data_IF_623492964751
#
_entry.id   IF_623492964751
#
_cell.length_a   1.000
_cell.length_b   1.000
_cell.length_c   1.000
_cell.angle_alpha   90.00
_cell.angle_beta   90.00
_cell.angle_gamma   90.00
#
_symmetry.space_group_name_H-M   'P 1'
#
loop_
_entity.id
_entity.type
_entity.pdbx_description
1 polymer ?
#
# COMPACT_ATOMS: atom_id res chain seq x y z
N UNK A 1 7.40 -4.50 -5.66
CA UNK A 1 7.40 -4.19 -7.30
C UNK A 1 7.13 -2.87 -7.61
N UNK A 2 7.83 -2.06 -7.82
CA UNK A 2 6.94 -0.72 -8.46
C UNK A 2 6.32 -0.79 -9.91
N UNK A 3 5.40 -0.17 -9.73
CA UNK A 3 4.18 0.06 -10.77
C UNK A 3 4.55 1.38 -11.80
N UNK A 4 4.60 1.21 -12.99
CA UNK A 4 4.86 1.93 -14.18
C UNK A 4 3.75 2.00 -14.95
N UNK A 5 3.75 2.93 -15.87
CA UNK A 5 2.74 3.07 -17.12
C UNK A 5 3.49 4.26 -18.05
N UNK A 6 2.63 4.16 -18.83
CA UNK A 6 3.88 5.15 -20.62
C UNK A 6 4.44 6.23 -19.80
N UNK A 7 3.89 7.13 -19.00
CA UNK A 7 4.26 8.27 -17.97
C UNK A 7 5.09 8.26 -17.10
N UNK A 8 5.59 7.02 -16.84
CA UNK A 8 6.47 6.47 -15.56
C UNK A 8 5.63 6.19 -14.60
N UNK A 9 6.42 6.29 -13.39
CA UNK A 9 6.49 5.46 -11.88
C UNK A 9 4.93 5.71 -11.63
N UNK A 10 3.88 5.18 -11.31
CA UNK A 10 2.63 5.79 -10.40
C UNK A 10 3.11 5.64 -9.19
N UNK A 11 3.96 6.14 -8.63
CA UNK A 11 3.44 6.48 -6.86
C UNK A 11 3.21 4.93 -6.07
N UNK A 12 3.30 3.82 -6.97
CA UNK A 12 2.81 2.66 -6.15
C UNK A 12 3.71 1.51 -6.11
N UNK A 13 4.00 0.77 -5.05
CA UNK A 13 4.50 0.02 -4.92
C UNK A 13 4.14 -1.31 -4.28
N UNK A 14 3.69 -2.46 -4.86
CA UNK A 14 3.68 -3.96 -4.75
C UNK A 14 4.54 -4.88 -4.05
N UNK A 15 3.48 -5.31 -2.83
CA UNK A 15 4.34 -5.96 -1.17
C UNK A 15 4.23 -7.92 -1.37
N UNK A 16 5.28 -8.12 -2.01
CA UNK A 16 4.41 -9.71 -2.37
C UNK A 16 5.24 -10.80 -0.96
N UNK A 17 4.30 -11.45 -0.78
CA UNK A 17 4.60 -12.22 0.26
C UNK A 17 4.26 -13.76 0.11
N UNK A 18 4.93 -14.58 0.91
CA UNK A 18 5.05 -16.24 0.52
C UNK A 18 2.89 -16.63 -0.04
N UNK A 19 2.62 -17.40 -0.94
CA UNK A 19 1.73 -18.17 -1.09
C UNK A 19 0.97 -19.10 0.29
N UNK A 20 1.40 -18.64 1.65
CA UNK A 20 0.93 -19.96 2.72
C UNK A 20 0.23 -18.95 3.73
N UNK A 21 -0.44 -19.57 5.03
CA UNK A 21 -0.38 -19.29 5.52
C UNK A 21 0.22 -17.85 6.33
N UNK A 22 1.34 -18.30 6.31
CA UNK A 22 2.39 -17.69 7.06
C UNK A 22 2.58 -15.81 5.96
N UNK A 23 2.95 -15.65 4.70
CA UNK A 23 2.55 -14.51 3.88
C UNK A 23 1.40 -13.81 4.20
N UNK A 24 0.27 -14.59 4.64
CA UNK A 24 -0.70 -13.88 4.61
C UNK A 24 -0.66 -13.02 6.21
N UNK A 25 -0.02 -13.70 7.38
CA UNK A 25 -0.11 -13.07 8.53
C UNK A 25 1.06 -11.97 8.14
N UNK A 26 1.91 -11.92 7.08
CA UNK A 26 2.68 -10.72 7.69
C UNK A 26 2.21 -9.63 7.30
N UNK A 27 1.79 -10.52 5.61
CA UNK A 27 0.67 -8.83 4.49
C UNK A 27 -0.31 -8.33 5.65
N UNK A 28 -0.78 -8.77 6.80
CA UNK A 28 -1.68 -8.29 7.75
C UNK A 28 -0.88 -7.41 9.06
N UNK A 29 0.00 -8.03 9.31
CA UNK A 29 0.71 -7.30 10.07
C UNK A 29 1.36 -6.23 9.52
N UNK A 30 2.05 -5.87 8.60
CA UNK A 30 2.28 -4.99 8.07
C UNK A 30 1.03 -3.76 7.27
N UNK A 31 -0.08 -4.75 6.93
CA UNK A 31 -1.16 -3.39 6.77
C UNK A 31 -1.11 -2.99 8.07
N UNK A 32 -1.88 -4.14 9.27
CA UNK A 32 -1.69 -3.50 10.72
C UNK A 32 -0.74 -2.07 11.27
N UNK A 33 0.27 -2.06 10.82
CA UNK A 33 1.32 -1.13 11.02
C UNK A 33 1.10 0.18 10.31
N UNK A 34 0.59 -0.04 9.16
CA UNK A 34 0.16 1.10 8.31
C UNK A 34 -1.53 1.73 8.80
N UNK A 35 -2.29 0.78 9.61
CA UNK A 35 -3.22 1.65 9.82
C UNK A 35 -3.05 1.81 11.27
N UNK A 36 -2.49 1.46 12.28
CA UNK A 36 -1.65 2.74 13.48
C UNK A 36 -1.08 3.57 13.57
N UNK A 37 -0.46 3.26 12.45
CA UNK A 37 0.52 4.92 12.07
C UNK A 37 -0.79 5.89 11.64
N UNK A 38 -2.11 5.52 11.06
CA UNK A 38 -2.48 6.27 10.91
C UNK A 38 -2.30 6.32 9.18
N UNK A 39 -1.72 5.80 8.29
CA UNK A 39 -1.28 5.90 6.86
C UNK A 39 -1.73 4.73 6.46
N UNK A 40 -3.18 3.99 6.65
CA UNK A 40 -3.98 3.06 5.93
C UNK A 40 -4.87 3.70 4.74
N UNK A 41 -5.60 2.91 4.55
CA UNK A 41 -6.22 3.43 3.23
C UNK A 41 -7.59 4.67 3.33
N UNK A 42 -8.04 4.33 4.73
CA UNK A 42 -9.13 5.59 4.59
C UNK A 42 -8.44 6.93 4.91
N UNK A 43 -6.63 7.02 5.57
CA UNK A 43 -5.72 7.99 5.74
C UNK A 43 -5.42 8.30 4.48
N UNK A 44 -5.35 7.63 3.62
CA UNK A 44 -4.29 7.74 2.19
C UNK A 44 -5.53 8.41 1.39
N UNK A 45 -6.53 8.08 1.08
CA UNK A 45 -7.86 8.78 0.50
C UNK A 45 -8.40 10.34 1.07
N UNK A 46 -8.31 10.19 2.31
CA UNK A 46 -8.61 11.55 2.75
C UNK A 46 -7.23 12.59 2.11
N UNK A 47 -6.22 11.92 1.91
CA UNK A 47 -5.13 12.97 1.75
C UNK A 47 -4.95 12.96 0.72
N UNK A 48 -5.06 11.99 -0.64
CA UNK A 48 -5.73 12.55 -2.11
C UNK A 48 -6.72 13.32 -2.22
N UNK A 49 -7.98 13.25 -1.54
CA UNK A 49 -9.04 14.52 -1.74
C UNK A 49 -7.90 15.88 -1.05
N UNK A 50 -7.31 16.23 -0.31
CA UNK A 50 -6.81 17.13 0.08
C UNK A 50 -5.79 17.82 -0.84
N UNK A 51 -4.62 16.81 -1.13
CA UNK A 51 -3.80 17.62 -2.15
C UNK A 51 -4.30 17.30 -3.88
N UNK A 52 -4.67 17.18 -4.34
CA UNK A 52 -5.37 17.28 -5.87
C UNK A 52 -4.82 18.38 -5.94
N UNK A 53 -3.69 18.71 -6.82
CA UNK A 53 -3.41 20.13 -7.67
C UNK A 53 -2.72 20.70 -6.64
N UNK A 54 -2.15 20.42 -5.48
CA UNK A 54 -0.97 21.09 -4.51
C UNK A 54 0.26 20.58 -4.81
N UNK A 55 1.73 21.40 -4.14
CA UNK A 55 2.78 20.98 -4.30
C UNK A 55 3.13 19.71 -3.01
N UNK A 56 3.28 18.84 -3.48
CA UNK A 56 3.61 17.93 -2.91
C UNK A 56 4.92 17.89 -1.94
N UNK A 57 5.83 18.36 -2.57
CA UNK A 57 7.28 18.34 -1.71
C UNK A 57 7.24 19.20 -0.20
N UNK A 58 6.28 19.99 -0.21
CA UNK A 58 5.96 20.93 1.03
C UNK A 58 5.01 20.07 1.94
N UNK A 59 3.88 19.24 1.54
CA UNK A 59 3.35 18.72 2.22
C UNK A 59 3.86 17.86 2.98
N UNK A 60 3.27 18.53 4.55
CA UNK A 60 3.75 17.46 5.96
C UNK A 60 3.08 15.95 5.62
N UNK A 61 1.96 15.60 4.57
CA UNK A 61 1.37 14.16 4.81
C UNK A 61 2.25 13.09 3.96
N UNK A 62 2.46 13.87 3.14
CA UNK A 62 3.77 13.67 1.65
C UNK A 62 4.99 13.47 2.17
N UNK A 63 5.48 14.42 3.01
CA UNK A 63 7.16 14.20 3.34
C UNK A 63 7.02 14.55 4.67
N UNK A 64 7.77 14.07 5.51
CA UNK A 64 8.86 14.66 6.75
C UNK A 64 10.42 14.77 6.76
N UNK A 65 10.68 15.97 7.86
CA UNK A 65 12.18 16.00 7.92
C UNK A 65 12.43 14.95 8.53
N UNK A 66 13.43 13.92 8.60
CA UNK A 66 14.41 13.38 9.23
C UNK A 66 14.72 14.04 10.53
N UNK A 67 14.56 13.75 12.12
CA UNK A 67 14.93 15.09 12.81
C UNK A 67 16.68 14.95 13.52
N UNK A 68 17.36 14.05 12.64
CA UNK A 68 18.81 13.95 12.77
C UNK A 68 19.31 14.70 11.55
N UNK A 69 18.87 13.96 10.49
CA UNK A 69 19.73 14.73 9.34
C UNK A 69 19.32 15.84 8.53
N UNK A 70 17.75 16.26 8.88
CA UNK A 70 17.05 17.13 8.51
C UNK A 70 16.86 17.03 7.13
N UNK A 71 16.57 15.51 6.42
CA UNK A 71 17.02 15.19 5.44
C UNK A 71 15.32 15.03 5.14
N UNK A 72 14.87 15.33 3.76
CA UNK A 72 13.66 15.01 3.40
C UNK A 72 12.60 13.58 3.11
N UNK A 73 11.95 12.89 4.08
CA UNK A 73 12.02 11.84 4.02
C UNK A 73 10.04 11.23 3.18
N UNK A 74 9.78 10.36 2.03
CA UNK A 74 8.26 10.22 1.98
C UNK A 74 8.09 9.61 2.70
N UNK A 75 6.84 9.79 3.05
CA UNK A 75 5.92 9.23 3.81
C UNK A 75 5.00 8.46 2.81
N UNK A 76 5.19 7.49 3.29
CA UNK A 76 4.23 5.96 2.98
C UNK A 76 2.90 6.08 3.51
N UNK A 77 1.91 5.20 2.49
CA UNK A 77 1.05 4.61 3.10
C UNK A 77 0.48 3.47 2.28
N UNK A 78 -0.14 2.74 3.07
CA UNK A 78 -0.23 0.86 2.73
C UNK A 78 -1.36 0.58 3.36
N UNK A 79 -1.92 -0.17 2.86
CA UNK A 79 -2.95 -1.58 2.87
C UNK A 79 -3.06 -2.76 2.62
N UNK A 80 -3.76 -3.55 2.55
CA UNK A 80 -3.87 -4.83 2.42
C UNK A 80 -4.64 -4.68 1.21
N UNK A 81 -3.69 -5.59 0.08
CA UNK A 81 -4.76 -5.32 -1.03
C UNK A 81 -6.19 -6.15 -1.23
N UNK A 82 -7.22 -5.83 -1.89
CA UNK A 82 -8.25 -6.09 -2.44
C UNK A 82 -9.00 -6.37 -3.64
N UNK A 83 -9.90 -6.70 -3.73
CA UNK A 83 -10.39 -7.31 -5.31
C UNK A 83 -10.79 -5.57 -5.77
N UNK A 84 -11.03 -4.43 -5.12
CA UNK A 84 -11.31 -3.38 -5.17
C UNK A 84 -10.22 -2.40 -5.58
N UNK A 85 -8.64 -3.23 -5.74
CA UNK A 85 -7.19 -2.72 -5.90
C UNK A 85 -7.16 -3.27 -7.36
N UNK A 86 -7.37 -4.08 -7.71
CA UNK A 86 -6.79 -4.98 -8.67
C UNK A 86 -6.84 -3.63 -10.38
N UNK A 87 -8.28 -3.18 -10.47
CA UNK A 87 -7.63 -1.67 -11.30
C UNK A 87 -7.09 -0.76 -11.16
N UNK A 88 -6.17 -0.91 -10.41
CA UNK A 88 -4.93 -0.16 -9.87
C UNK A 88 -3.54 -0.73 -10.01
N UNK A 89 -3.64 -1.47 -10.33
CA UNK A 89 -2.57 -2.78 -10.82
C UNK A 89 -2.61 -2.78 -12.15
N UNK A 90 -0.54 -3.25 -12.38
CA UNK A 90 -0.92 -3.50 -13.99
C UNK A 90 -0.90 -4.49 -13.89
N UNK A 91 -1.63 -5.18 -15.70
CA UNK A 91 -1.85 -6.56 -16.04
C UNK A 91 -1.12 -7.65 -16.08
N UNK A 92 0.53 -7.30 -15.79
CA UNK A 92 1.34 -8.22 -15.05
C UNK A 92 0.97 -9.01 -13.62
N UNK A 93 0.95 -7.51 -12.65
CA UNK A 93 0.21 -7.78 -11.60
C UNK A 93 -0.83 -8.76 -11.15
N UNK A 94 -1.83 -8.28 -12.04
CA UNK A 94 -3.12 -9.38 -12.15
C UNK A 94 -2.85 -11.36 -12.98
N UNK A 95 -1.93 -11.13 -13.41
CA UNK A 95 -2.31 -12.34 -14.01
C UNK A 95 -1.13 -13.04 -12.64
N UNK A 96 -0.41 -12.58 -11.71
CA UNK A 96 0.21 -13.21 -10.98
C UNK A 96 -0.50 -13.52 -9.42
N UNK A 97 -1.30 -12.70 -9.05
CA UNK A 97 -2.47 -12.81 -7.91
C UNK A 97 -3.72 -13.85 -7.91
N UNK A 98 -3.62 -14.56 -6.56
CA UNK A 98 -4.26 -15.22 -6.36
C UNK A 98 -5.56 -14.68 -5.42
N UNK A 99 -6.98 -14.78 -5.65
CA UNK A 99 -7.93 -13.92 -5.05
C UNK A 99 -8.73 -15.04 -3.46
N UNK A 100 -8.28 -14.77 -2.22
CA UNK A 100 -8.76 -15.79 -1.54
C UNK A 100 -9.80 -14.86 -0.33
N UNK A 101 -11.05 -15.81 -0.24
CA UNK A 101 -11.81 -15.34 1.24
C UNK A 101 -10.96 -15.90 2.11
N UNK A 102 -10.42 -14.20 3.23
CA UNK A 102 -10.34 -14.98 4.84
C UNK A 102 -10.88 -15.61 5.71
N UNK A 103 -12.47 -15.51 5.22
CA UNK A 103 -13.26 -16.98 5.97
C UNK A 103 -12.69 -18.12 5.46
N UNK A 104 -12.40 -18.75 4.46
CA UNK A 104 -12.02 -19.82 4.06
C UNK A 104 -11.10 -20.67 4.04
N UNK A 105 -9.99 -19.42 3.66
CA UNK A 105 -8.57 -19.51 4.43
C UNK A 105 -8.51 -20.14 6.10
N UNK A 106 -8.98 -19.58 6.99
CA UNK A 106 -9.54 -19.95 8.48
C UNK A 106 -10.31 -21.42 8.34
N UNK A 107 -10.83 -21.77 7.42
CA UNK A 107 -11.86 -22.72 7.60
C UNK A 107 -10.92 -24.11 7.11
N UNK A 108 -9.88 -23.77 6.25
CA UNK A 108 -8.73 -25.02 5.59
C UNK A 108 -7.65 -24.99 6.94
N UNK A 109 -7.69 -24.36 7.84
CA UNK A 109 -6.04 -24.45 8.72
C UNK A 109 -7.36 -25.59 10.09
N UNK A 110 -8.06 -26.16 10.21
CA UNK A 110 -9.21 -26.73 10.76
C UNK A 110 -8.81 -28.07 10.92
#
# INVERSE_FOLDING_TARGET
MSLYSREGHLGIHTVKFSGDESGLKEALRLADYFEREKRGRKSWAHVQAVTAGKDDENNPNLVRLDAKSGEKKRVFYGHLATVADLDKVTFEVKKKVSIVSIRDLKQQSK
#
